data_IF_270981426361
#
_entry.id   IF_270981426361
#
_cell.length_a   1.000
_cell.length_b   1.000
_cell.length_c   1.000
_cell.angle_alpha   90.00
_cell.angle_beta   90.00
_cell.angle_gamma   90.00
#
_symmetry.space_group_name_H-M   'P 1'
#
loop_
_entity.id
_entity.type
_entity.pdbx_description
1 polymer ?
#
# COMPACT_ATOMS: atom_id res chain seq x y z
N UNK A 1 -14.73 7.79 20.51
CA UNK A 1 -13.20 7.49 20.09
C UNK A 1 -12.64 7.61 19.04
N UNK A 2 -12.15 8.30 18.59
CA UNK A 2 -11.12 8.66 16.90
C UNK A 2 -10.07 7.43 16.78
N UNK A 3 -11.11 6.34 15.73
CA UNK A 3 -9.78 5.48 15.28
C UNK A 3 -8.76 5.82 14.52
N UNK A 4 -7.59 5.93 14.13
CA UNK A 4 -6.59 5.74 13.63
C UNK A 4 -6.07 4.38 13.08
N UNK A 5 -6.62 3.93 11.96
CA UNK A 5 -6.02 2.45 11.28
C UNK A 5 -4.62 2.55 10.40
N UNK A 6 -3.71 2.25 10.83
CA UNK A 6 -2.14 2.08 10.38
C UNK A 6 -1.94 0.90 9.57
N UNK A 7 -2.70 0.96 8.15
CA UNK A 7 -2.44 -0.13 7.25
C UNK A 7 -1.01 -0.09 6.13
N UNK A 8 -0.01 -1.08 6.90
CA UNK A 8 1.00 -1.70 6.03
C UNK A 8 1.61 -2.42 4.97
N UNK A 9 1.48 -1.72 3.77
CA UNK A 9 2.15 -3.16 2.47
C UNK A 9 2.69 -3.43 2.74
N UNK A 10 3.13 -4.69 3.43
CA UNK A 10 4.13 -5.91 4.16
C UNK A 10 4.61 -6.08 3.11
N UNK A 11 4.74 -6.75 2.07
CA UNK A 11 5.61 -7.23 0.81
C UNK A 11 6.52 -5.66 -0.20
N UNK A 12 5.50 -4.57 0.29
CA UNK A 12 6.25 -3.63 -0.28
C UNK A 12 7.71 -3.26 0.41
N UNK A 13 7.03 -3.21 1.17
CA UNK A 13 7.92 -2.53 2.28
C UNK A 13 9.20 -3.52 3.43
N UNK A 14 9.05 -4.65 3.68
CA UNK A 14 9.83 -5.76 3.51
C UNK A 14 10.81 -5.95 1.92
N UNK A 15 10.40 -6.27 0.53
CA UNK A 15 11.30 -6.68 -0.27
C UNK A 15 12.18 -5.21 -0.59
N UNK A 16 11.77 -3.85 -0.19
CA UNK A 16 12.75 -2.96 -0.37
C UNK A 16 13.58 -3.55 0.88
N UNK A 17 13.85 -3.52 1.69
CA UNK A 17 14.69 -3.46 2.96
C UNK A 17 15.56 -4.56 2.85
N UNK A 18 14.87 -5.51 1.89
CA UNK A 18 16.02 -7.25 1.71
C UNK A 18 16.20 -6.58 0.61
N UNK A 19 16.03 -5.83 -0.63
CA UNK A 19 17.02 -5.46 -1.71
C UNK A 19 18.34 -4.92 -1.36
N UNK A 20 18.42 -3.99 0.02
CA UNK A 20 19.13 -3.19 0.01
C UNK A 20 20.40 -3.78 1.08
N UNK A 21 19.84 -4.58 2.23
CA UNK A 21 20.66 -5.21 2.99
C UNK A 21 20.49 -6.83 3.00
N UNK A 22 20.00 -7.32 2.31
CA UNK A 22 19.74 -8.90 2.05
C UNK A 22 19.38 -9.49 3.31
N UNK A 23 19.02 -10.90 3.38
CA UNK A 23 18.64 -11.36 4.78
C UNK A 23 19.74 -11.69 5.76
N UNK A 24 19.79 -11.23 7.28
CA UNK A 24 18.71 -11.18 7.79
C UNK A 24 17.86 -10.44 7.77
N UNK A 25 16.90 -9.67 7.46
CA UNK A 25 16.37 -8.08 7.54
C UNK A 25 14.87 -7.65 8.73
N UNK A 26 14.73 -8.67 9.71
CA UNK A 26 13.22 -8.87 10.74
C UNK A 26 14.06 -7.94 11.43
N UNK A 27 14.83 -6.75 12.16
CA UNK A 27 15.40 -6.09 12.87
C UNK A 27 15.15 -5.12 12.36
N UNK A 28 15.56 -4.51 10.84
CA UNK A 28 15.14 -3.30 10.15
C UNK A 28 13.85 -3.28 9.75
N UNK A 29 12.75 -4.21 9.33
CA UNK A 29 11.62 -4.39 9.34
C UNK A 29 10.83 -3.73 10.49
N UNK A 30 11.23 -4.22 11.21
CA UNK A 30 10.82 -3.84 12.86
C UNK A 30 10.99 -2.76 13.02
N UNK A 31 12.14 -2.09 13.26
CA UNK A 31 12.83 -0.63 13.57
C UNK A 31 11.71 0.33 12.61
N UNK A 32 11.88 -0.38 11.19
CA UNK A 32 10.96 1.11 10.52
C UNK A 32 9.35 0.67 10.67
N UNK A 33 9.09 -0.03 11.05
CA UNK A 33 7.39 -0.01 11.94
C UNK A 33 7.39 0.63 13.00
N UNK A 34 8.28 0.35 14.21
CA UNK A 34 8.13 1.27 15.39
C UNK A 34 8.24 2.79 14.91
N UNK A 35 8.95 3.01 13.59
CA UNK A 35 9.14 4.59 13.41
C UNK A 35 7.97 5.23 12.15
N UNK A 36 7.56 3.90 11.91
CA UNK A 36 6.21 4.37 11.14
C UNK A 36 4.88 4.90 12.25
N UNK A 37 5.16 3.97 13.67
CA UNK A 37 4.06 4.26 14.50
C UNK A 37 4.79 5.26 15.13
N UNK A 38 5.33 5.68 15.58
CA UNK A 38 5.77 6.62 16.13
C UNK A 38 5.08 8.22 15.44
N UNK A 39 5.68 8.30 14.30
CA UNK A 39 5.24 9.00 13.15
C UNK A 39 3.79 9.49 13.06
N UNK A 40 3.12 8.38 13.02
CA UNK A 40 1.53 7.64 12.54
C UNK A 40 0.65 8.27 14.02
N UNK A 41 1.29 7.71 14.91
CA UNK A 41 0.75 7.76 16.49
C UNK A 41 -0.56 6.71 16.07
N UNK A 42 -0.83 5.78 15.46
CA UNK A 42 -1.93 4.99 14.95
C UNK A 42 -2.64 4.46 16.87
N UNK A 43 -4.11 4.26 16.47
CA UNK A 43 -4.52 3.44 17.31
C UNK A 43 -4.50 1.61 17.27
N UNK A 44 -4.46 1.36 16.36
CA UNK A 44 -4.01 0.51 15.67
C UNK A 44 -3.70 0.00 14.61
N UNK A 45 -2.82 -1.10 14.10
CA UNK A 45 -1.85 -1.42 12.79
C UNK A 45 -1.89 -3.06 12.27
N UNK A 46 -2.22 -2.74 10.83
CA UNK A 46 -2.11 -3.84 10.23
C UNK A 46 -1.25 -4.08 9.32
N UNK A 47 -0.72 -5.37 8.85
CA UNK A 47 -0.07 -5.67 8.19
C UNK A 47 -1.04 -6.16 7.13
N UNK A 48 -0.44 -5.71 6.12
CA UNK A 48 -1.21 -6.75 4.31
C UNK A 48 -0.42 -7.39 3.73
N UNK A 49 -1.06 -8.46 3.65
CA UNK A 49 0.34 -9.65 2.57
C UNK A 49 -0.72 -9.88 1.66
N UNK A 50 0.13 -10.25 0.50
CA UNK A 50 -0.20 -10.94 -0.87
C UNK A 50 -1.08 -12.66 -0.58
N UNK A 51 -1.71 -12.84 -1.22
CA UNK A 51 -1.91 -14.42 -1.37
C UNK A 51 -0.91 -15.15 -1.23
N UNK A 52 -0.16 -16.75 -0.66
CA UNK A 52 0.66 -16.97 -1.24
C UNK A 52 0.69 -17.97 -2.59
N UNK A 53 -0.72 -18.14 -2.85
CA UNK A 53 -1.29 -18.63 -4.00
C UNK A 53 -1.69 -17.43 -5.01
N UNK A 54 -0.51 -16.77 -5.44
CA UNK A 54 -0.74 -15.62 -6.43
C UNK A 54 -1.30 -16.16 -8.22
N UNK A 55 -1.30 -17.37 -8.41
CA UNK A 55 -1.27 -17.95 -9.30
C UNK A 55 -2.92 -18.07 -9.60
N UNK A 56 -3.69 -18.23 -8.58
CA UNK A 56 -5.08 -18.25 -8.60
C UNK A 56 -5.77 -17.08 -8.29
N UNK A 57 -5.33 -15.81 -8.09
CA UNK A 57 -5.76 -14.54 -7.89
C UNK A 57 -6.70 -13.86 -9.29
N UNK A 58 -7.86 -12.95 -8.75
CA UNK A 58 -9.13 -12.62 -9.47
C UNK A 58 -8.26 -11.72 -10.75
N UNK A 59 -6.91 -11.11 -10.55
CA UNK A 59 -6.39 -10.63 -12.26
C UNK A 59 -5.70 -11.60 -12.56
N UNK A 60 -5.42 -12.51 -11.95
CA UNK A 60 -4.64 -13.53 -12.95
C UNK A 60 -5.63 -14.41 -13.85
N UNK A 61 -6.61 -14.69 -13.85
CA UNK A 61 -8.15 -15.21 -14.14
C UNK A 61 -8.43 -14.30 -15.38
N UNK A 62 -8.64 -13.37 -15.08
CA UNK A 62 -8.88 -12.02 -15.89
C UNK A 62 -7.63 -11.76 -17.00
N UNK A 63 -6.39 -11.51 -16.27
CA UNK A 63 -5.19 -11.13 -17.31
C UNK A 63 -4.22 -12.19 -17.05
N UNK A 64 -3.90 -13.08 -17.57
CA UNK A 64 -3.20 -14.04 -17.98
C UNK A 64 -1.34 -13.53 -17.90
N UNK A 65 -1.26 -12.38 -18.24
CA UNK A 65 -0.15 -12.04 -18.53
C UNK A 65 0.00 -11.06 -17.62
N UNK A 66 -0.86 -10.92 -16.24
CA UNK A 66 -0.72 -9.73 -15.43
C UNK A 66 0.33 -9.95 -14.76
N UNK A 67 1.42 -9.26 -14.38
CA UNK A 67 2.56 -9.33 -13.53
C UNK A 67 3.76 -10.62 -13.97
N UNK A 68 3.32 -11.31 -15.26
CA UNK A 68 4.12 -12.62 -15.42
C UNK A 68 5.70 -11.89 -15.98
N UNK A 69 6.02 -10.95 -16.19
CA UNK A 69 7.81 -10.04 -16.15
C UNK A 69 7.86 -9.99 -14.61
N UNK A 70 7.60 -10.26 -13.71
CA UNK A 70 7.97 -9.62 -12.57
C UNK A 70 8.65 -11.23 -11.80
N UNK A 71 9.73 -10.66 -11.26
CA UNK A 71 11.08 -11.50 -10.70
C UNK A 71 10.43 -12.20 -9.21
N UNK A 72 10.59 -13.22 -9.40
CA UNK A 72 10.34 -14.22 -7.95
C UNK A 72 10.61 -13.74 -6.60
N UNK A 73 9.85 -14.04 -5.58
CA UNK A 73 10.50 -13.19 -4.60
C UNK A 73 11.94 -14.42 -4.12
N UNK A 74 13.26 -13.57 -3.63
CA UNK A 74 14.09 -14.00 -3.34
C UNK A 74 14.02 -15.59 -2.45
N UNK A 75 14.55 -16.66 -2.58
CA UNK A 75 14.62 -17.48 -1.62
C UNK A 75 14.50 -17.64 -0.27
N UNK A 76 15.92 -16.66 -0.05
CA UNK A 76 16.40 -16.44 1.49
C UNK A 76 15.24 -15.19 2.10
N UNK A 77 14.33 -14.71 1.61
CA UNK A 77 13.50 -14.26 1.63
C UNK A 77 11.98 -15.10 1.91
N UNK A 78 11.73 -15.59 1.18
CA UNK A 78 10.52 -16.41 1.32
C UNK A 78 11.14 -17.48 2.35
N UNK A 79 11.93 -17.80 2.69
CA UNK A 79 12.32 -18.50 4.67
C UNK A 79 12.36 -17.73 5.48
N UNK A 80 12.61 -16.32 5.43
CA UNK A 80 12.27 -15.66 6.07
C UNK A 80 10.98 -15.09 6.94
N UNK A 81 9.83 -15.02 6.03
CA UNK A 81 8.71 -15.06 5.95
C UNK A 81 8.02 -15.23 7.22
N UNK A 82 7.97 -16.72 7.52
CA UNK A 82 7.71 -16.93 8.86
C UNK A 82 8.03 -16.38 10.33
N UNK A 83 9.31 -15.86 9.98
CA UNK A 83 9.80 -15.14 11.36
C UNK A 83 9.43 -13.61 11.06
N UNK A 84 9.37 -12.76 10.14
CA UNK A 84 8.64 -11.67 9.88
C UNK A 84 7.35 -11.23 10.52
N UNK A 85 6.39 -12.54 9.57
CA UNK A 85 4.68 -12.56 10.42
C UNK A 85 5.19 -12.53 12.10
N UNK A 86 5.96 -13.65 12.27
CA UNK A 86 5.59 -13.72 14.25
C UNK A 86 6.23 -12.52 14.74
N UNK A 87 7.35 -11.54 14.31
CA UNK A 87 7.59 -10.65 14.80
C UNK A 87 6.52 -9.78 14.69
N UNK A 88 6.29 -9.41 13.76
CA UNK A 88 5.07 -8.55 13.50
C UNK A 88 3.96 -8.30 14.63
N UNK A 89 3.23 -9.85 14.75
CA UNK A 89 2.51 -10.22 16.13
C UNK A 89 3.06 -10.41 16.74
N UNK A 90 4.38 -9.98 17.53
CA UNK A 90 4.31 -9.79 18.74
C UNK A 90 4.77 -8.57 19.05
N UNK A 91 4.96 -7.61 18.49
CA UNK A 91 4.84 -6.17 18.47
C UNK A 91 3.21 -5.48 18.36
N UNK A 92 2.05 -6.74 18.36
CA UNK A 92 0.97 -5.93 18.39
C UNK A 92 0.67 -5.68 16.76
N UNK A 93 0.87 -6.04 15.98
CA UNK A 93 0.92 -5.63 14.35
C UNK A 93 0.49 -7.00 14.08
N UNK A 94 -1.73 -7.00 13.94
CA UNK A 94 -1.83 -8.47 12.70
C UNK A 94 -1.37 -8.47 11.56
N UNK A 95 -1.24 -9.26 10.90
CA UNK A 95 -0.73 -9.91 9.53
C UNK A 95 -2.12 -10.57 9.35
N UNK A 96 -2.09 -10.13 8.50
CA UNK A 96 -4.00 -10.62 7.22
C UNK A 96 -3.49 -10.43 5.77
N UNK A 97 -3.96 -12.00 5.29
CA UNK A 97 -3.92 -12.30 4.28
C UNK A 97 -5.09 -12.74 3.32
N UNK A 98 -5.71 -12.73 2.53
CA UNK A 98 -6.95 -13.17 1.87
C UNK A 98 -6.88 -13.75 0.77
N UNK A 99 -7.46 -15.00 0.48
CA UNK A 99 -7.11 -16.01 -0.95
C UNK A 99 -7.90 -15.57 -1.41
N UNK A 100 -6.76 -15.60 -2.92
CA UNK A 100 -7.49 -15.08 -4.56
C UNK A 100 -7.20 -13.43 -4.19
N UNK A 101 -6.42 -12.95 -3.21
CA UNK A 101 -6.75 -11.17 -3.32
C UNK A 101 -5.22 -10.80 -2.84
N UNK A 102 -4.61 -9.63 -3.59
CA UNK A 102 -3.63 -8.93 -3.27
C UNK A 102 -3.32 -8.44 -2.28
N UNK A 103 -2.53 -7.94 -1.47
CA UNK A 103 -2.25 -6.82 -0.50
C UNK A 103 -2.88 -5.14 -0.73
N UNK A 104 -2.76 -4.64 -1.96
CA UNK A 104 -3.05 -3.80 -2.89
C UNK A 104 -4.73 -3.96 -2.37
N UNK A 105 -5.36 -4.75 -2.87
CA UNK A 105 -6.85 -5.14 -2.42
C UNK A 105 -7.38 -4.73 -1.10
N UNK A 106 -6.44 -5.42 -0.48
CA UNK A 106 -7.08 -5.64 0.60
C UNK A 106 -6.75 -3.90 2.08
N UNK A 107 -5.75 -3.31 1.84
CA UNK A 107 -5.36 -2.07 1.89
C UNK A 107 -6.50 -1.15 1.63
N UNK A 108 -6.74 -0.99 0.28
CA UNK A 108 -7.49 -0.31 -0.65
C UNK A 108 -9.06 -0.32 0.60
N UNK A 109 -9.84 -1.83 0.61
CA UNK A 109 -10.57 -2.27 1.25
C UNK A 109 -10.96 -1.73 2.98
N UNK A 110 -10.21 -2.06 3.70
CA UNK A 110 -9.64 -1.75 4.76
C UNK A 110 -9.54 0.16 5.12
N UNK A 111 -8.91 0.50 4.46
CA UNK A 111 -9.21 2.02 4.22
C UNK A 111 -9.78 2.93 3.82
N UNK A 112 -10.65 2.42 2.82
CA UNK A 112 -12.23 2.97 2.31
C UNK A 112 -13.49 2.83 3.66
N UNK A 113 -13.19 1.01 4.15
CA UNK A 113 -14.48 0.98 5.07
C UNK A 113 -13.85 1.91 6.55
N UNK A 114 -12.92 1.81 6.84
CA UNK A 114 -12.33 2.88 8.00
C UNK A 114 -13.02 4.40 7.86
N UNK A 115 -12.88 4.90 6.57
CA UNK A 115 -13.33 5.88 6.34
C UNK A 115 -14.53 6.19 6.14
N UNK A 116 -15.27 5.22 5.91
CA UNK A 116 -17.03 5.36 5.68
C UNK A 116 -17.48 5.21 7.13
N UNK A 117 -16.49 4.54 7.93
CA UNK A 117 -17.40 4.12 9.50
C UNK A 117 -16.55 5.72 10.39
N UNK A 118 -16.39 6.89 9.73
CA UNK A 118 -16.02 8.54 10.21
C UNK A 118 -14.85 8.07 10.71
N UNK A 119 -13.81 7.39 10.64
CA UNK A 119 -12.37 7.36 11.17
C UNK A 119 -11.04 7.41 10.37
N UNK A 120 -10.25 7.50 10.68
CA UNK A 120 -8.92 7.92 9.45
C UNK A 120 -7.92 6.50 9.19
N UNK A 121 -7.62 6.53 8.42
CA UNK A 121 -6.52 5.39 8.20
C UNK A 121 -5.18 6.13 7.52
N UNK A 122 -4.35 5.62 7.48
CA UNK A 122 -2.80 5.84 6.63
C UNK A 122 -2.56 4.42 6.65
N UNK A 123 -2.32 4.89 5.12
CA UNK A 123 -1.21 3.53 3.82
C UNK A 123 0.14 3.53 3.99
N UNK A 124 0.98 2.40 4.18
CA UNK A 124 2.08 2.69 4.48
C UNK A 124 2.55 1.38 2.71
N UNK A 125 3.45 2.44 1.45
CA UNK A 125 3.47 1.78 0.32
C UNK A 125 4.32 3.01 -0.18
N UNK A 126 4.99 2.06 -1.02
CA UNK A 126 5.85 3.37 -2.50
C UNK A 126 4.85 3.38 -3.70
N UNK A 127 4.01 2.52 -3.78
CA UNK A 127 3.14 2.18 -4.82
C UNK A 127 2.58 3.35 -5.03
N UNK A 128 2.38 4.46 -5.87
CA UNK A 128 1.32 5.38 -5.51
C UNK A 128 0.02 4.95 -6.47
N UNK A 129 -0.13 4.39 -6.63
CA UNK A 129 -1.60 3.54 -7.18
C UNK A 129 -2.94 3.57 -5.89
N UNK A 130 -2.01 3.35 -4.76
CA UNK A 130 -3.12 3.95 -3.69
C UNK A 130 -3.41 5.56 -3.67
N UNK A 131 -2.51 6.47 -4.02
CA UNK A 131 -2.82 8.07 -4.49
C UNK A 131 -4.22 8.14 -4.79
N UNK A 132 -4.79 7.28 -5.53
CA UNK A 132 -6.73 7.52 -6.33
C UNK A 132 -7.16 7.42 -4.69
N UNK A 133 -7.05 7.00 -3.59
CA UNK A 133 -7.83 6.77 -2.33
C UNK A 133 -7.88 7.90 -1.46
N UNK A 134 -6.87 8.74 -1.87
CA UNK A 134 -6.80 10.27 -0.68
C UNK A 134 -7.81 10.52 -0.88
N UNK A 135 -8.19 10.96 0.46
CA UNK A 135 -9.15 11.52 1.68
C UNK A 135 -8.72 12.59 2.66
N UNK A 136 -9.70 13.53 2.96
CA UNK A 136 -9.43 14.13 4.16
C UNK A 136 -9.26 12.83 5.14
N UNK A 137 -9.39 11.82 5.31
CA UNK A 137 -9.84 10.73 6.31
C UNK A 137 -8.82 9.55 6.15
N UNK A 138 -8.40 9.44 4.32
CA UNK A 138 -7.20 8.38 4.01
C UNK A 138 -5.95 9.35 3.65
N UNK A 139 -4.61 8.76 3.97
CA UNK A 139 -3.35 9.28 3.73
C UNK A 139 -2.19 8.61 3.13
N UNK A 140 -1.59 8.71 2.60
CA UNK A 140 -0.22 7.48 2.20
C UNK A 140 0.71 8.55 3.22
N UNK A 141 2.23 7.09 3.93
CA UNK A 141 3.20 7.61 4.28
C UNK A 141 3.97 6.68 3.08
N UNK A 142 4.85 7.33 2.52
CA UNK A 142 6.21 6.57 2.12
C UNK A 142 7.63 6.70 2.90
N UNK A 143 7.50 6.01 3.52
CA UNK A 143 8.57 5.44 4.04
C UNK A 143 10.13 5.53 3.90
N UNK A 144 10.21 5.20 2.87
CA UNK A 144 11.86 5.17 2.34
C UNK A 144 12.18 6.71 1.56
N UNK A 145 10.89 7.83 1.23
CA UNK A 145 11.09 8.85 1.07
C UNK A 145 10.87 9.83 2.04
N UNK A 146 10.43 8.94 3.31
CA UNK A 146 10.10 10.31 4.21
C UNK A 146 9.16 11.40 4.21
N UNK A 147 8.14 11.04 3.32
CA UNK A 147 6.81 11.91 3.17
C UNK A 147 5.67 11.66 3.03
N UNK A 148 4.36 12.27 3.32
CA UNK A 148 2.74 11.87 3.46
C UNK A 148 2.48 12.81 2.18
N UNK A 149 1.72 11.55 1.80
CA UNK A 149 0.90 12.32 0.64
C UNK A 149 -0.43 12.66 1.30
N UNK A 150 -1.32 13.60 1.15
CA UNK A 150 -2.34 13.81 1.95
C UNK A 150 -3.50 14.38 0.32
N UNK A 151 -4.42 14.13 1.00
CA UNK A 151 -5.67 14.96 -0.29
C UNK A 151 -5.10 16.28 -0.32
N UNK A 152 -5.17 17.39 -1.25
CA UNK A 152 -5.25 18.91 -0.63
C UNK A 152 -6.46 19.27 -0.52
N UNK A 153 -6.30 20.33 0.84
CA UNK A 153 -6.96 20.47 1.84
C UNK A 153 -7.97 21.44 0.96
N UNK A 154 -9.10 21.63 0.95
CA UNK A 154 -9.75 22.22 0.66
C UNK A 154 -9.36 23.68 -0.04
N UNK A 155 -9.22 24.43 -1.06
CA UNK A 155 -8.71 25.36 -0.95
C UNK A 155 -10.17 27.21 -0.54
N UNK A 156 -9.55 27.35 0.93
CA UNK A 156 -10.30 28.54 1.34
C UNK A 156 -9.50 29.61 0.10
N UNK A 157 -9.33 30.10 -0.79
CA UNK A 157 -9.45 31.23 -1.73
C UNK A 157 -8.07 30.90 -2.76
N UNK A 158 -8.62 31.01 -3.86
CA UNK A 158 -7.89 31.67 -5.10
C UNK A 158 -6.23 31.22 -5.45
N UNK A 159 -6.05 29.62 -5.57
CA UNK A 159 -4.89 30.01 -6.55
C UNK A 159 -5.11 28.50 -7.37
N UNK A 160 -4.54 28.70 -8.70
CA UNK A 160 -5.72 27.32 -9.90
C UNK A 160 -5.14 26.12 -9.73
N UNK A 161 -5.88 25.30 -9.54
CA UNK A 161 -5.69 24.35 -9.11
C UNK A 161 -4.82 23.23 -9.87
N UNK A 162 -4.38 23.76 -11.18
CA UNK A 162 -3.59 22.92 -12.06
C UNK A 162 -2.08 22.80 -12.05
N UNK A 163 -1.38 23.06 -11.30
CA UNK A 163 -0.21 22.91 -11.62
C UNK A 163 0.59 22.26 -10.58
N UNK A 164 0.10 21.67 -9.43
CA UNK A 164 0.97 20.93 -8.39
C UNK A 164 0.54 19.41 -8.61
N UNK A 165 0.34 19.07 -9.92
CA UNK A 165 0.45 17.22 -10.00
C UNK A 165 0.92 17.66 -11.34
N UNK A 166 2.37 18.05 -12.04
CA UNK A 166 2.90 17.89 -12.33
C UNK A 166 3.82 16.92 -12.22
N UNK A 167 3.86 15.48 -12.71
CA UNK A 167 4.75 14.47 -12.19
C UNK A 167 5.10 14.59 -13.55
N UNK A 168 6.71 15.15 -13.31
CA UNK A 168 8.25 15.60 -14.06
C UNK A 168 9.19 14.22 -13.92
N UNK A 169 8.84 13.40 -15.22
CA UNK A 169 9.85 12.07 -14.98
C UNK A 169 9.41 10.93 -15.26
N UNK A 170 9.10 10.33 -16.24
CA UNK A 170 9.00 8.84 -16.58
C UNK A 170 7.99 7.73 -16.30
N UNK A 171 7.05 8.66 -16.30
CA UNK A 171 5.99 7.24 -15.64
C UNK A 171 4.38 6.71 -16.77
N UNK A 172 5.66 6.89 -17.78
CA UNK A 172 3.62 6.65 -18.97
C UNK A 172 3.52 5.16 -18.98
N UNK A 173 4.22 4.30 -18.94
CA UNK A 173 4.05 3.52 -18.89
C UNK A 173 3.07 2.44 -17.88
N UNK A 174 3.34 2.61 -16.76
CA UNK A 174 2.36 1.42 -15.82
C UNK A 174 1.65 1.84 -15.03
N UNK A 175 1.36 3.49 -14.64
CA UNK A 175 0.32 4.03 -14.28
C UNK A 175 -1.16 4.26 -14.79
N UNK A 176 -0.83 4.05 -16.15
CA UNK A 176 -1.57 4.23 -17.24
C UNK A 176 -2.23 3.04 -17.69
N UNK A 177 -1.66 1.72 -17.44
CA UNK A 177 -2.04 0.89 -17.52
C UNK A 177 -3.05 0.16 -16.45
N UNK A 178 -2.80 0.29 -15.59
CA UNK A 178 -3.32 0.05 -14.46
C UNK A 178 -4.99 0.72 -14.12
N UNK A 179 -4.72 2.04 -14.17
CA UNK A 179 -6.19 2.91 -14.98
C UNK A 179 -6.89 2.14 -15.57
N UNK A 180 -6.20 1.89 -16.93
CA UNK A 180 -6.89 1.06 -18.26
C UNK A 180 -7.79 0.00 -17.15
N UNK A 181 -6.98 -0.48 -16.55
CA UNK A 181 -7.39 -1.93 -16.20
C UNK A 181 -8.64 -2.02 -15.26
N UNK A 182 -8.29 -1.04 -14.37
CA UNK A 182 -9.68 -0.56 -13.62
C UNK A 182 -10.81 -0.12 -14.13
N UNK A 183 -10.91 0.76 -15.14
CA UNK A 183 -11.78 1.09 -16.01
C UNK A 183 -12.79 0.16 -16.88
N UNK A 184 -11.56 -0.92 -16.96
CA UNK A 184 -13.00 -2.34 -17.51
C UNK A 184 -13.37 -2.47 -16.76
N UNK A 185 -13.30 -2.71 -15.27
CA UNK A 185 -14.16 -3.25 -13.75
C UNK A 185 -14.89 -2.43 -13.65
N UNK A 186 -15.17 -0.81 -13.29
CA UNK A 186 -15.58 -0.35 -12.92
C UNK A 186 -16.22 0.40 -14.06
N UNK A 187 -17.43 0.04 -14.64
CA UNK A 187 -17.94 1.37 -15.52
C UNK A 187 -18.54 2.69 -14.65
N UNK A 188 -18.32 2.72 -13.76
CA UNK A 188 -18.55 4.22 -12.80
C UNK A 188 -17.57 4.56 -12.64
N UNK A 189 -16.43 4.57 -12.83
CA UNK A 189 -15.11 5.07 -12.62
C UNK A 189 -15.10 6.62 -13.08
N UNK A 190 -14.28 7.26 -12.10
CA UNK A 190 -14.35 9.37 -12.72
C UNK A 190 -13.69 9.16 -14.08
N UNK A 191 -14.37 9.80 -15.15
CA UNK A 191 -13.49 10.41 -16.50
C UNK A 191 -11.52 10.97 -16.05
N UNK A 192 -11.34 11.36 -14.52
CA UNK A 192 -10.07 12.08 -14.48
C UNK A 192 -8.76 11.04 -14.60
N UNK A 193 -8.91 9.85 -14.32
CA UNK A 193 -8.02 8.58 -14.62
C UNK A 193 -7.01 8.73 -16.03
#
# INVERSE_FOLDING_TARGET
VAVHLLIVDALNLIRRIHAVQGSPCVDTCLHALEQLIVHSQPTHAVAVFDDEDRAHGWRHQRLPEYKAGRAPMPETLVAEMPALRAAFEQRGIRCWASPGSEADDLAATLAVKVAQAGHQATIVSTDKGYCQLLSPTIRIRDYFQKRWLDAPSSPASSASPRSSWRITGGWRGSAARRCRAWRALDPKAPPSC
#
